data_IF_249603271141
#
_entry.id   IF_249603271141
#
_cell.length_a   1.000
_cell.length_b   1.000
_cell.length_c   1.000
_cell.angle_alpha   90.00
_cell.angle_beta   90.00
_cell.angle_gamma   90.00
#
_symmetry.space_group_name_H-M   'P 1'
#
loop_
_entity.id
_entity.type
_entity.pdbx_description
1 polymer ?
#
# COMPACT_ATOMS: atom_id res chain seq x y z
N UNK A 1 -18.19 -14.75 4.02
CA UNK A 1 -16.51 -15.16 4.26
C UNK A 1 -16.58 -14.10 5.57
N UNK A 2 -15.74 -14.52 6.96
CA UNK A 2 -16.55 -13.78 8.00
C UNK A 2 -15.63 -13.06 8.19
N UNK A 3 -16.51 -12.04 9.14
CA UNK A 3 -15.95 -10.62 9.83
C UNK A 3 -14.50 -10.53 10.52
N UNK A 4 -13.96 -11.58 11.30
CA UNK A 4 -12.71 -11.95 11.07
C UNK A 4 -11.62 -12.27 10.12
N UNK A 5 -12.20 -12.74 9.46
CA UNK A 5 -11.19 -13.39 7.97
C UNK A 5 -11.21 -11.80 7.17
N UNK A 6 -12.17 -11.09 6.86
CA UNK A 6 -12.02 -9.94 6.69
C UNK A 6 -11.30 -8.95 7.34
N UNK A 7 -11.18 -8.50 8.46
CA UNK A 7 -10.31 -7.68 8.84
C UNK A 7 -9.00 -8.09 8.98
N UNK A 8 -8.31 -9.56 9.36
CA UNK A 8 -7.40 -9.50 8.81
C UNK A 8 -6.40 -9.58 7.44
N UNK A 9 -7.64 -9.59 6.71
CA UNK A 9 -7.14 -9.20 5.10
C UNK A 9 -7.09 -7.96 4.74
N UNK A 10 -7.71 -6.89 5.57
CA UNK A 10 -7.24 -5.59 5.71
C UNK A 10 -5.69 -5.33 6.20
N UNK A 11 -5.50 -6.16 7.40
CA UNK A 11 -3.90 -5.95 7.96
C UNK A 11 -3.13 -6.77 7.37
N UNK A 12 -3.29 -7.39 6.52
CA UNK A 12 -2.22 -7.97 5.72
C UNK A 12 -1.78 -6.79 4.45
N UNK A 13 -2.85 -6.51 3.77
CA UNK A 13 -2.48 -5.33 3.05
C UNK A 13 -1.97 -4.26 3.54
N UNK A 14 -2.20 -3.78 5.02
CA UNK A 14 -1.61 -2.84 5.63
C UNK A 14 -0.44 -3.04 5.96
N UNK A 15 0.32 -4.18 6.17
CA UNK A 15 1.07 -4.54 6.53
C UNK A 15 2.19 -4.65 5.30
N UNK A 16 1.57 -5.44 3.86
CA UNK A 16 2.17 -5.57 2.80
C UNK A 16 1.19 -5.87 1.53
N UNK A 17 1.08 -4.26 0.96
CA UNK A 17 0.04 -4.35 -0.18
C UNK A 17 0.74 -5.58 -1.37
N UNK A 18 1.96 -5.90 -1.34
CA UNK A 18 1.98 -6.39 -2.56
C UNK A 18 1.65 -7.97 -2.55
N UNK A 19 1.63 -8.27 -1.25
CA UNK A 19 0.92 -10.04 -0.96
C UNK A 19 -0.33 -10.50 -2.28
N UNK A 20 0.22 -11.36 -2.74
CA UNK A 20 -0.66 -11.74 -3.50
C UNK A 20 -1.80 -12.64 -2.84
N UNK A 21 -3.17 -13.25 -3.26
CA UNK A 21 -3.99 -12.97 -3.05
C UNK A 21 -3.59 -14.91 -2.48
N UNK A 22 -3.01 -15.83 -3.31
CA UNK A 22 -2.31 -16.55 -2.90
C UNK A 22 -1.94 -16.89 -1.30
N UNK A 23 -1.07 -15.95 -1.12
CA UNK A 23 -0.48 -16.01 -0.31
C UNK A 23 -1.18 -15.19 1.10
N UNK A 24 -2.24 -14.29 0.69
CA UNK A 24 -3.20 -14.05 1.84
C UNK A 24 -4.36 -15.58 2.08
N UNK A 25 -4.35 -15.77 0.99
CA UNK A 25 -5.07 -17.02 1.56
C UNK A 25 -4.53 -18.17 2.30
N UNK A 26 -3.48 -18.83 2.17
CA UNK A 26 -2.10 -19.41 3.12
C UNK A 26 -2.31 -18.60 4.57
N UNK A 27 -1.85 -17.68 4.32
CA UNK A 27 -1.87 -16.90 5.98
C UNK A 27 -2.89 -16.75 6.46
N UNK A 28 -4.45 -16.75 5.91
CA UNK A 28 -5.51 -16.78 6.19
C UNK A 28 -6.16 -18.13 6.93
N UNK A 29 -5.55 -19.35 6.34
CA UNK A 29 -5.85 -21.06 6.92
C UNK A 29 -4.34 -20.95 8.01
N UNK A 30 -3.40 -20.16 7.95
CA UNK A 30 -2.49 -20.18 9.36
C UNK A 30 -2.89 -19.59 10.54
N UNK A 31 -3.61 -18.40 10.53
CA UNK A 31 -3.68 -17.50 11.58
C UNK A 31 -5.05 -17.96 12.00
N UNK A 32 -6.53 -18.41 11.20
CA UNK A 32 -7.62 -18.66 11.71
C UNK A 32 -7.67 -19.89 11.05
N UNK A 33 -7.10 -20.43 10.78
CA UNK A 33 -7.39 -22.50 10.68
C UNK A 33 -8.58 -22.39 9.41
N UNK A 34 -8.99 -21.31 8.72
CA UNK A 34 -10.32 -21.26 7.78
C UNK A 34 -9.28 -21.16 6.26
N UNK A 35 -10.01 -22.37 5.85
CA UNK A 35 -9.65 -22.75 3.96
C UNK A 35 -10.38 -22.18 3.59
N UNK A 36 -10.24 -21.09 2.65
CA UNK A 36 -10.82 -20.48 1.61
C UNK A 36 -10.48 -20.79 0.52
N UNK A 37 -10.97 -20.24 -0.89
CA UNK A 37 -10.66 -20.40 -2.36
C UNK A 37 -10.07 -18.80 -2.66
N UNK A 38 -9.13 -18.78 -3.68
CA UNK A 38 -8.85 -17.44 -4.09
C UNK A 38 -9.93 -16.78 -4.25
N UNK A 39 -10.91 -17.08 -5.07
CA UNK A 39 -12.12 -16.24 -5.72
C UNK A 39 -12.89 -15.71 -4.45
N UNK A 40 -13.08 -16.04 -3.44
CA UNK A 40 -13.60 -15.93 -2.45
C UNK A 40 -12.58 -14.63 -1.66
N UNK A 41 -11.12 -14.81 -1.60
CA UNK A 41 -10.51 -13.57 -1.52
C UNK A 41 -10.73 -12.78 -1.98
N UNK A 42 -10.50 -12.58 -3.48
CA UNK A 42 -10.33 -11.77 -4.70
C UNK A 42 -12.08 -10.92 -4.26
N UNK A 43 -13.18 -11.89 -3.88
CA UNK A 43 -14.32 -10.99 -3.77
C UNK A 43 -14.34 -9.93 -2.85
N UNK A 44 -13.85 -10.55 -1.36
CA UNK A 44 -13.81 -9.72 -0.41
C UNK A 44 -13.11 -8.13 -0.39
N UNK A 45 -11.60 -8.91 -1.02
CA UNK A 45 -11.12 -7.32 -1.43
C UNK A 45 -11.85 -6.59 -2.19
N UNK A 46 -12.38 -7.06 -3.81
CA UNK A 46 -13.02 -6.07 -4.16
C UNK A 46 -14.04 -5.20 -3.85
N UNK A 47 -14.99 -6.32 -2.85
CA UNK A 47 -16.19 -5.56 -1.90
C UNK A 47 -15.39 -4.98 -1.10
N UNK A 48 -14.11 -4.80 -0.31
CA UNK A 48 -13.84 -3.59 0.38
C UNK A 48 -13.35 -2.31 -0.26
N UNK A 49 -13.47 -2.10 -1.58
CA UNK A 49 -13.35 -0.96 -2.35
C UNK A 49 -12.19 -0.38 -2.38
N UNK A 50 -10.59 -1.67 -1.93
CA UNK A 50 -9.43 -1.14 -2.35
C UNK A 50 -9.19 -1.81 -3.74
N UNK A 51 -9.06 -0.43 -4.77
CA UNK A 51 -8.51 -0.48 -5.98
C UNK A 51 -7.24 -0.88 -5.66
N UNK A 52 -6.63 -1.65 -5.80
CA UNK A 52 -5.24 -1.95 -5.56
C UNK A 52 -4.69 -0.70 -6.70
N UNK A 53 -4.20 0.42 -5.85
CA UNK A 53 -3.45 1.46 -5.99
C UNK A 53 -2.49 1.05 -7.00
N UNK A 54 -1.84 1.02 -7.84
CA UNK A 54 -0.42 0.58 -8.68
C UNK A 54 0.80 1.55 -7.60
N UNK A 55 1.26 0.28 -6.88
CA UNK A 55 2.13 0.72 -6.00
C UNK A 55 3.24 1.58 -6.79
N UNK A 56 3.83 2.94 -6.42
CA UNK A 56 4.34 3.69 -7.14
C UNK A 56 5.86 3.02 -6.36
N UNK A 57 6.76 2.65 -6.78
CA UNK A 57 7.96 1.84 -6.06
C UNK A 57 8.99 2.96 -6.81
N UNK A 58 9.14 4.29 -5.54
CA UNK A 58 9.95 4.81 -5.68
C UNK A 58 11.33 4.27 -5.20
N UNK A 59 12.36 4.71 -6.26
CA UNK A 59 14.15 4.19 -6.04
C UNK A 59 14.21 4.59 -4.28
N UNK A 60 14.93 3.55 -3.74
CA UNK A 60 15.79 4.01 -2.38
C UNK A 60 16.07 5.26 -2.21
N UNK A 61 17.10 5.75 -3.81
CA UNK A 61 18.07 6.75 -3.61
C UNK A 61 17.38 7.92 -3.42
N UNK A 62 15.60 8.18 -3.92
CA UNK A 62 14.79 9.20 -4.11
C UNK A 62 14.44 9.01 -2.40
N UNK A 63 14.46 8.01 -1.72
CA UNK A 63 13.36 8.03 -0.29
C UNK A 63 14.72 8.26 0.54
N UNK A 64 16.03 8.41 0.63
CA UNK A 64 17.21 8.61 1.52
C UNK A 64 16.94 10.27 1.96
N UNK A 65 17.44 10.42 3.24
CA UNK A 65 17.20 12.15 3.81
C UNK A 65 17.49 13.14 3.44
N UNK A 66 18.93 12.85 2.85
CA UNK A 66 19.73 13.87 1.71
C UNK A 66 19.01 14.36 0.66
N UNK A 67 18.10 13.40 -0.33
CA UNK A 67 17.60 13.54 -1.69
C UNK A 67 16.41 14.11 -1.29
N UNK A 68 15.52 14.06 -0.03
CA UNK A 68 14.25 14.41 0.92
C UNK A 68 14.72 16.01 0.56
N UNK A 69 16.21 16.41 1.43
CA UNK A 69 16.38 17.67 1.80
C UNK A 69 16.36 18.64 0.49
N UNK A 70 17.30 17.66 -0.55
CA UNK A 70 17.56 18.67 -1.44
C UNK A 70 16.38 18.70 -2.34
N UNK A 71 15.58 17.84 -2.30
CA UNK A 71 13.99 18.00 -3.05
C UNK A 71 13.32 18.88 -2.17
N UNK A 72 12.89 19.36 -0.87
CA UNK A 72 12.74 20.01 -0.32
C UNK A 72 13.12 22.10 -0.59
N UNK A 73 14.41 21.70 -0.53
CA UNK A 73 15.07 22.85 -0.95
C UNK A 73 15.20 23.66 -2.29
N UNK A 74 15.28 22.76 -3.36
CA UNK A 74 14.87 23.05 -4.45
C UNK A 74 13.29 23.62 -4.45
N UNK A 75 12.54 22.98 -4.26
CA UNK A 75 10.74 23.31 -4.09
C UNK A 75 10.99 24.72 -3.41
N UNK A 76 11.52 24.86 -1.98
CA UNK A 76 11.72 26.43 -1.16
C UNK A 76 11.85 27.18 -2.04
N UNK A 77 12.89 27.22 -3.09
CA UNK A 77 13.79 28.44 -3.57
C UNK A 77 12.71 28.46 -4.87
N UNK A 78 12.26 27.43 -5.48
CA UNK A 78 11.54 27.36 -6.56
C UNK A 78 10.24 28.43 -6.42
N UNK A 79 9.33 28.25 -5.63
CA UNK A 79 8.41 28.90 -4.89
C UNK A 79 9.14 30.33 -4.05
N UNK A 80 9.89 30.59 -3.89
CA UNK A 80 10.66 31.73 -3.70
C UNK A 80 11.15 32.71 -4.66
N UNK A 81 11.32 32.00 -6.09
CA UNK A 81 11.22 32.68 -7.42
C UNK A 81 9.76 32.90 -8.05
N UNK A 82 9.06 32.13 -7.45
CA UNK A 82 7.41 32.26 -8.01
C UNK A 82 7.21 33.54 -7.25
N UNK A 83 7.33 34.19 -6.15
CA UNK A 83 6.98 34.82 -5.27
C UNK A 83 8.05 36.32 -5.58
N UNK A 84 8.96 36.51 -5.94
CA UNK A 84 9.57 37.81 -6.68
C UNK A 84 9.10 37.91 -7.66
N UNK A 85 8.24 37.35 -8.84
CA UNK A 85 7.95 37.73 -10.16
C UNK A 85 7.18 38.23 -9.94
N UNK A 86 5.81 38.37 -8.59
CA UNK A 86 4.66 38.66 -8.50
C UNK A 86 4.91 40.22 -8.06
#
# INVERSE_FOLDING_TARGET
MTVKAMAKLEEYIDEDCRQTISAMRDRLRSDLGIEVSRTSVHRALQGMLYTTKAVRIEKASMNNANNKALRKKFADDLEAQFKRAT
#
